data_IF_701696570632
#
_entry.id   IF_701696570632
#
_cell.length_a   1.000
_cell.length_b   1.000
_cell.length_c   1.000
_cell.angle_alpha   90.00
_cell.angle_beta   90.00
_cell.angle_gamma   90.00
#
_symmetry.space_group_name_H-M   'P 1'
#
loop_
_entity.id
_entity.type
_entity.pdbx_description
1 polymer ?
#
# COMPACT_ATOMS: atom_id res chain seq x y z
N UNK A 1 0.21 7.21 16.21
CA UNK A 1 -0.56 6.65 15.35
C UNK A 1 -1.30 7.85 14.29
N UNK A 2 -1.59 7.07 13.24
CA UNK A 2 -2.09 7.41 12.41
C UNK A 2 -3.36 7.96 12.13
N UNK A 3 -4.18 9.24 12.25
CA UNK A 3 -5.90 9.15 12.22
C UNK A 3 -6.24 8.68 10.89
N UNK A 4 -7.04 7.95 10.62
CA UNK A 4 -7.38 7.55 9.63
C UNK A 4 -7.99 8.08 8.68
N UNK A 5 -8.36 9.16 8.97
CA UNK A 5 -8.97 10.49 7.71
C UNK A 5 -7.93 11.07 6.86
N UNK A 6 -6.74 11.14 7.82
CA UNK A 6 -5.71 11.74 7.60
C UNK A 6 -4.90 10.87 6.28
N UNK A 7 -5.02 9.98 6.72
CA UNK A 7 -4.22 8.45 5.79
C UNK A 7 -5.39 8.43 4.48
N UNK A 8 -6.55 8.50 4.62
CA UNK A 8 -7.39 8.74 3.27
C UNK A 8 -7.35 9.76 2.35
N UNK A 9 -6.96 10.73 3.15
CA UNK A 9 -6.94 12.18 2.36
C UNK A 9 -5.38 12.44 1.64
N UNK A 10 -4.34 11.84 2.20
CA UNK A 10 -3.07 12.05 1.62
C UNK A 10 -3.03 10.89 0.56
N UNK A 11 -3.93 9.95 0.80
CA UNK A 11 -3.75 8.81 0.14
C UNK A 11 -4.77 8.59 -1.72
N UNK A 12 -5.52 9.54 -1.16
CA UNK A 12 -6.16 10.48 -2.40
C UNK A 12 -5.84 11.15 -3.11
N UNK A 13 -4.73 12.01 -2.57
CA UNK A 13 -3.75 13.38 -3.34
C UNK A 13 -2.87 11.92 -4.83
N UNK A 14 -3.17 11.04 -4.70
CA UNK A 14 -2.03 10.15 -5.04
C UNK A 14 -2.82 9.55 -6.39
N UNK A 15 -4.28 9.62 -6.15
CA UNK A 15 -5.00 9.01 -7.44
C UNK A 15 -4.66 9.67 -9.15
N UNK A 16 -4.15 8.86 -9.59
CA UNK A 16 -3.64 9.98 -11.68
C UNK A 16 -2.08 9.64 -11.10
N UNK A 17 -1.63 9.48 -9.84
CA UNK A 17 -0.27 9.27 -10.14
C UNK A 17 0.31 8.28 -10.89
N UNK A 18 1.02 8.48 -11.92
CA UNK A 18 1.24 7.03 -12.43
C UNK A 18 2.32 5.92 -11.80
N UNK A 19 2.61 4.41 -12.59
CA UNK A 19 2.96 3.29 -11.67
C UNK A 19 4.97 3.87 -12.15
N UNK A 20 5.38 4.08 -11.28
CA UNK A 20 6.70 3.91 -11.73
C UNK A 20 7.78 3.69 -10.54
N UNK A 21 8.45 2.25 -11.47
CA UNK A 21 9.10 1.07 -10.03
C UNK A 21 9.89 1.93 -9.25
N UNK A 22 9.69 1.77 -7.52
CA UNK A 22 10.57 2.18 -6.67
C UNK A 22 10.26 4.10 -6.76
N UNK A 23 9.93 4.54 -7.69
CA UNK A 23 9.49 6.33 -7.41
C UNK A 23 7.99 6.60 -6.20
N UNK A 24 8.44 7.51 -5.45
CA UNK A 24 7.62 7.78 -4.63
C UNK A 24 7.40 9.57 -4.64
N UNK A 25 7.04 10.10 -6.42
CA UNK A 25 6.66 11.65 -5.99
C UNK A 25 5.41 11.92 -6.17
N UNK A 26 4.84 12.61 -6.15
CA UNK A 26 3.10 12.65 -6.25
C UNK A 26 3.26 13.36 -7.40
N UNK A 27 2.58 12.49 -8.13
CA UNK A 27 1.71 13.54 -9.61
C UNK A 27 2.22 12.88 -10.14
N UNK A 28 4.12 12.46 -10.14
CA UNK A 28 5.07 12.19 -11.33
C UNK A 28 5.05 10.60 -11.30
N UNK A 29 5.45 10.24 -9.89
CA UNK A 29 5.37 8.66 -10.47
C UNK A 29 5.60 8.31 -9.07
N UNK A 30 5.15 6.88 -9.00
CA UNK A 30 5.04 6.11 -7.63
C UNK A 30 4.60 4.41 -7.92
N UNK A 31 5.65 3.40 -7.20
CA UNK A 31 5.34 2.29 -7.08
C UNK A 31 3.89 2.07 -5.91
N UNK A 32 3.50 0.84 -5.65
CA UNK A 32 2.56 0.73 -4.31
C UNK A 32 3.64 1.06 -3.27
N UNK A 33 4.73 0.92 -2.66
CA UNK A 33 5.44 0.75 -2.12
C UNK A 33 5.83 2.43 -1.66
N UNK A 34 5.84 2.97 -2.84
CA UNK A 34 6.37 4.10 -3.03
C UNK A 34 4.82 5.14 -2.39
N UNK A 35 3.43 4.61 -2.59
CA UNK A 35 2.43 5.39 -2.32
C UNK A 35 2.24 5.39 -0.94
N UNK A 36 2.61 4.05 0.05
CA UNK A 36 2.98 3.96 1.28
C UNK A 36 4.24 5.02 1.91
N UNK A 37 4.59 4.89 1.58
CA UNK A 37 5.87 6.05 1.67
C UNK A 37 5.77 7.54 1.92
N UNK A 38 4.95 7.72 0.55
CA UNK A 38 4.33 9.02 0.70
C UNK A 38 3.76 9.58 1.66
N UNK A 39 2.69 8.49 1.65
CA UNK A 39 1.45 9.10 2.78
C UNK A 39 2.17 8.72 4.28
N UNK A 40 3.30 7.84 4.35
CA UNK A 40 3.54 7.91 5.50
C UNK A 40 4.55 9.31 6.35
N UNK A 41 5.02 9.65 4.95
CA UNK A 41 6.01 10.92 5.05
C UNK A 41 5.42 12.24 5.57
N UNK A 42 4.13 12.42 4.59
CA UNK A 42 2.82 13.48 5.22
C UNK A 42 2.32 13.31 6.37
N UNK A 43 2.25 12.68 6.78
CA UNK A 43 1.42 11.65 7.86
C UNK A 43 1.77 11.08 9.66
N UNK A 44 2.65 10.74 9.48
CA UNK A 44 3.68 10.74 10.66
C UNK A 44 4.96 11.45 10.23
N UNK A 45 5.49 11.59 9.27
CA UNK A 45 7.16 12.35 9.37
C UNK A 45 8.32 11.54 8.88
N UNK A 46 9.14 11.06 8.70
CA UNK A 46 10.51 10.35 8.55
C UNK A 46 10.38 9.11 8.70
N UNK A 47 10.52 8.18 7.67
CA UNK A 47 10.17 6.66 7.29
C UNK A 47 11.22 6.40 8.18
N UNK A 48 10.49 5.19 9.35
CA UNK A 48 11.10 4.59 9.96
C UNK A 48 12.18 3.81 10.29
N UNK A 49 12.61 3.39 8.49
CA UNK A 49 14.03 2.78 8.20
C UNK A 49 13.96 2.90 6.95
N UNK A 50 15.52 3.19 6.42
CA UNK A 50 15.35 2.85 4.85
C UNK A 50 15.02 1.57 4.04
N UNK A 51 14.54 2.23 3.02
CA UNK A 51 13.64 0.91 2.31
C UNK A 51 14.88 0.63 1.15
N UNK A 52 15.23 -0.48 1.00
CA UNK A 52 16.18 -0.79 -0.18
C UNK A 52 15.80 -1.31 -1.37
N UNK A 53 16.63 -1.03 -2.18
CA UNK A 53 16.30 -1.21 -3.48
C UNK A 53 15.32 -2.92 -3.51
N UNK A 54 14.00 -2.95 -4.40
CA UNK A 54 13.72 -4.39 -4.49
C UNK A 54 13.10 -4.41 -5.83
N UNK A 55 12.46 -5.71 -6.68
CA UNK A 55 12.19 -6.25 -7.71
C UNK A 55 10.98 -5.92 -7.55
N UNK A 56 10.07 -5.81 -8.90
CA UNK A 56 8.42 -6.08 -8.65
C UNK A 56 8.18 -7.08 -8.48
N UNK A 57 8.67 -8.16 -8.45
CA UNK A 57 8.12 -9.32 -7.84
C UNK A 57 8.12 -9.40 -6.29
N UNK A 58 9.08 -8.85 -6.16
CA UNK A 58 9.07 -8.91 -4.12
C UNK A 58 9.53 -10.18 -3.78
N UNK A 59 10.85 -10.78 -4.34
CA UNK A 59 11.31 -12.25 -4.15
C UNK A 59 10.35 -13.56 -4.58
N UNK A 60 9.35 -12.95 -5.38
CA UNK A 60 8.29 -13.81 -5.85
C UNK A 60 8.77 -15.78 -5.95
N UNK A 61 10.03 -15.46 -7.13
CA UNK A 61 11.04 -16.86 -7.68
C UNK A 61 11.55 -17.05 -6.21
N UNK A 62 12.47 -16.45 -5.15
CA UNK A 62 12.37 -17.03 -3.95
C UNK A 62 11.55 -17.59 -2.61
N UNK A 63 10.42 -17.36 -2.77
CA UNK A 63 9.21 -17.22 -1.96
C UNK A 63 9.20 -16.75 -0.82
N UNK A 64 9.97 -15.70 -0.60
CA UNK A 64 10.78 -14.83 0.16
C UNK A 64 9.58 -13.90 0.88
N UNK A 65 8.41 -13.57 1.53
CA UNK A 65 8.07 -12.95 2.09
C UNK A 65 8.23 -11.34 2.49
N UNK A 66 9.29 -10.73 1.81
CA UNK A 66 9.78 -9.78 1.79
C UNK A 66 8.75 -8.33 2.43
N UNK A 67 8.01 -8.11 1.35
CA UNK A 67 7.13 -7.07 1.86
C UNK A 67 6.16 -6.95 3.28
N UNK A 68 5.33 -8.42 3.09
CA UNK A 68 4.54 -8.59 4.47
C UNK A 68 5.71 -8.61 5.55
N UNK A 69 7.02 -8.76 5.73
CA UNK A 69 7.63 -8.49 6.69
C UNK A 69 8.05 -7.37 7.00
N UNK A 70 7.95 -6.40 5.98
CA UNK A 70 8.49 -5.56 6.33
C UNK A 70 6.95 -4.32 6.94
N UNK A 71 6.14 -4.94 6.23
CA UNK A 71 4.97 -4.18 6.77
C UNK A 71 4.54 -4.83 8.38
N UNK A 72 4.81 -6.28 8.68
CA UNK A 72 4.91 -6.29 10.14
C UNK A 72 5.69 -5.65 10.80
N UNK A 73 6.92 -5.29 10.79
CA UNK A 73 7.49 -4.80 11.70
C UNK A 73 7.33 -2.49 11.73
N UNK A 74 6.45 -1.98 10.93
CA UNK A 74 5.75 -0.85 11.18
C UNK A 74 4.07 -0.65 11.14
N UNK A 75 3.69 -2.10 11.24
CA UNK A 75 2.22 -1.43 10.85
C UNK A 75 1.35 -2.54 12.07
N UNK A 76 0.04 -2.40 12.28
CA UNK A 76 -0.08 -3.43 13.15
C UNK A 76 -1.55 -3.79 12.35
N UNK A 77 -1.31 -5.62 12.18
CA UNK A 77 -2.02 -6.43 11.73
C UNK A 77 -3.54 -6.43 11.87
N UNK A 78 -4.46 -6.61 11.40
CA UNK A 78 -5.88 -6.33 11.90
C UNK A 78 -6.73 -7.32 10.96
N UNK A 79 -7.42 -8.57 11.88
CA UNK A 79 -8.27 -9.38 11.00
C UNK A 79 -8.62 -8.89 9.36
N UNK A 80 -9.27 -9.47 8.44
CA UNK A 80 -9.60 -9.08 7.21
C UNK A 80 -11.19 -8.33 7.45
N UNK A 81 -11.87 -8.75 8.87
CA UNK A 81 -13.33 -8.67 9.02
C UNK A 81 -13.08 -7.32 9.52
N UNK A 82 -11.87 -6.68 10.40
CA UNK A 82 -12.28 -5.78 10.77
C UNK A 82 -11.24 -4.25 9.89
N UNK A 83 -10.98 -4.74 8.78
CA UNK A 83 -10.26 -3.88 7.39
C UNK A 83 -11.57 -2.47 7.74
N UNK A 84 -10.69 -1.31 8.05
CA UNK A 84 -11.07 -0.31 8.08
C UNK A 84 -10.50 0.88 7.04
N UNK A 85 -11.16 2.22 6.68
CA UNK A 85 -10.34 3.22 5.66
C UNK A 85 -9.37 3.89 6.28
N UNK A 86 -7.80 3.79 5.61
CA UNK A 86 -6.90 3.92 5.82
C UNK A 86 -5.74 3.05 6.14
N UNK A 87 -6.80 1.29 6.37
CA UNK A 87 -5.88 0.87 6.22
C UNK A 87 -4.93 -0.05 5.20
N UNK A 88 -3.70 -0.73 5.48
CA UNK A 88 -3.41 -1.09 4.59
C UNK A 88 -3.04 -2.59 3.90
N UNK A 89 -3.85 -2.99 2.62
CA UNK A 89 -3.64 -4.17 2.25
C UNK A 89 -2.81 -4.99 1.21
N UNK A 90 -2.21 -6.04 1.66
CA UNK A 90 -1.18 -6.82 0.92
C UNK A 90 -2.10 -7.59 0.03
N UNK A 91 -1.22 -8.00 -1.17
CA UNK A 91 -1.99 -8.83 -1.89
C UNK A 91 -0.52 -9.67 -2.70
N UNK A 92 -1.35 -11.01 -2.48
CA UNK A 92 -1.11 -12.40 -3.29
C UNK A 92 -1.81 -12.49 -4.21
N UNK A 93 -1.05 -12.45 -5.61
CA UNK A 93 -1.54 -12.05 -7.13
C UNK A 93 -1.78 -13.95 -7.20
N UNK A 94 -1.83 -14.85 -6.59
CA UNK A 94 -2.40 -15.91 -6.94
C UNK A 94 -1.93 -16.57 -5.72
N UNK A 95 -2.86 -18.06 -5.16
CA UNK A 95 -2.95 -18.59 -3.93
C UNK A 95 -1.49 -19.05 -3.93
N UNK A 96 -0.52 -19.35 -2.96
CA UNK A 96 0.72 -20.09 -2.59
C UNK A 96 1.80 -19.09 -2.90
N UNK A 97 1.58 -17.27 -3.66
CA UNK A 97 2.19 -17.21 -3.87
C UNK A 97 2.84 -15.95 -2.81
N UNK A 98 3.89 -15.21 -3.01
CA UNK A 98 4.10 -13.88 -2.03
C UNK A 98 2.99 -13.31 -2.19
N UNK A 99 2.95 -12.32 -1.38
CA UNK A 99 2.54 -10.86 -1.27
C UNK A 99 3.78 -9.79 -2.11
N UNK A 100 2.77 -9.24 -2.87
CA UNK A 100 3.89 -8.36 -3.55
C UNK A 100 3.38 -7.07 -4.50
N UNK A 101 2.12 -6.75 -3.43
CA UNK A 101 1.51 -5.33 -4.17
C UNK A 101 0.88 -5.33 -2.90
N UNK A 102 0.60 -3.79 -2.70
CA UNK A 102 -0.43 -3.28 -1.71
C UNK A 102 -1.39 -2.04 -2.07
N UNK A 103 -2.42 -1.64 -1.47
CA UNK A 103 -3.25 -0.67 -1.58
C UNK A 103 -3.51 -0.24 0.06
N UNK A 104 -4.33 0.87 -0.25
CA UNK A 104 -4.98 1.84 1.32
C UNK A 104 -6.08 1.94 1.06
N UNK A 105 -6.90 1.18 1.91
CA UNK A 105 -7.97 1.25 1.93
C UNK A 105 -8.90 2.61 2.17
N UNK A 106 -9.75 2.82 1.19
CA UNK A 106 -10.41 4.11 0.88
C UNK A 106 -12.06 4.00 1.58
N UNK A 107 -12.66 3.01 1.44
CA UNK A 107 -13.94 3.09 1.63
C UNK A 107 -14.50 1.42 2.08
N UNK A 108 -14.74 1.00 2.85
CA UNK A 108 -15.38 -0.40 3.32
C UNK A 108 -16.61 -0.36 3.13
N UNK A 109 -17.44 -1.49 3.04
CA UNK A 109 -18.85 -2.44 2.90
C UNK A 109 -19.29 -2.61 1.25
N UNK A 110 -20.36 -2.02 1.21
CA UNK A 110 -20.65 -2.28 -0.21
C UNK A 110 -20.15 -1.72 -1.73
N UNK A 111 -19.56 -0.39 -1.35
CA UNK A 111 -18.42 0.24 -2.29
C UNK A 111 -17.73 0.30 -2.04
N UNK A 112 -16.85 -0.70 -1.41
CA UNK A 112 -15.46 -0.72 -1.21
C UNK A 112 -14.64 -0.70 -1.78
N UNK A 113 -13.43 0.18 -1.64
CA UNK A 113 -12.25 0.50 -2.35
C UNK A 113 -11.21 0.62 -1.78
N UNK A 114 -10.05 0.55 -2.61
CA UNK A 114 -8.83 0.84 -1.85
C UNK A 114 -7.77 1.85 -3.14
N UNK A 115 -6.85 2.22 -3.01
CA UNK A 115 -6.02 3.22 -3.40
C UNK A 115 -4.76 2.56 -3.94
N UNK A 116 -4.38 2.52 -5.31
CA UNK A 116 -2.95 2.17 -5.53
C UNK A 116 -2.32 3.08 -6.48
N UNK A 117 -1.74 2.88 -7.11
CA UNK A 117 -0.87 3.57 -8.30
C UNK A 117 -1.76 3.80 -9.35
N UNK A 118 -1.57 4.40 -10.37
CA UNK A 118 -2.67 4.85 -11.11
C UNK A 118 -3.70 5.71 -10.99
N UNK A 119 -4.21 4.73 -9.79
CA UNK A 119 -5.93 4.97 -9.28
C UNK A 119 -6.96 4.17 -8.08
N UNK A 120 -7.89 4.48 -8.22
CA UNK A 120 -9.37 3.82 -7.78
C UNK A 120 -9.44 2.54 -7.50
N UNK A 121 -9.79 1.53 -7.54
CA UNK A 121 -10.00 0.15 -7.40
C UNK A 121 -11.14 0.03 -6.73
N UNK A 122 -12.55 -0.72 -7.24
CA UNK A 122 -13.32 -1.08 -6.31
C UNK A 122 -14.10 -2.54 -6.28
N UNK A 123 -14.84 -3.44 -5.77
CA UNK A 123 -14.74 -3.90 -5.12
C UNK A 123 -14.65 -5.48 -6.20
N UNK A 124 -15.53 -5.15 -7.61
CA UNK A 124 -14.32 -5.94 -8.38
C UNK A 124 -13.04 -6.43 -8.93
N UNK A 125 -12.32 -5.16 -8.02
CA UNK A 125 -10.83 -5.51 -9.00
C UNK A 125 -10.13 -5.96 -7.18
N UNK A 126 -11.12 -6.15 -5.90
CA UNK A 126 -10.46 -6.90 -4.23
C UNK A 126 -10.22 -8.00 -4.93
#
# INVERSE_FOLDING_TARGET
MMPEQAVVAEARRWIGTPYVHQAAVLGAGTDCLGLLRGVWCAVCGPEPETVPAYTQDWSEPGNNEELWQAARRWLIEVPGCDVAPGDVLLFRMRTGAVAKHLGIVSRVGPEASFIQPSGLMGPGQM
#
